data_IF_486385461464
#
_entry.id   IF_486385461464
#
_cell.length_a   1.000
_cell.length_b   1.000
_cell.length_c   1.000
_cell.angle_alpha   90.00
_cell.angle_beta   90.00
_cell.angle_gamma   90.00
#
_symmetry.space_group_name_H-M   'P 1'
#
loop_
_entity.id
_entity.type
_entity.pdbx_description
1 polymer ?
#
# COMPACT_ATOMS: atom_id res chain seq x y z
N UNK A 1 -28.92 -2.70 22.21
CA UNK A 1 -28.26 -3.53 21.87
C UNK A 1 -27.12 -2.27 21.42
N UNK A 2 -26.00 -2.06 22.11
CA UNK A 2 -24.78 -1.09 21.32
C UNK A 2 -24.32 -1.92 20.26
N UNK A 3 -23.85 -1.33 19.32
CA UNK A 3 -23.26 -1.61 18.01
C UNK A 3 -21.55 -1.34 18.38
N UNK A 4 -21.06 -2.34 18.32
CA UNK A 4 -19.31 -1.81 18.92
C UNK A 4 -18.96 -1.88 17.86
N UNK A 5 -18.96 -0.33 17.63
CA UNK A 5 -17.98 -0.17 16.53
C UNK A 5 -16.74 -0.57 16.13
N UNK A 6 -16.06 -1.52 15.82
CA UNK A 6 -14.75 -1.49 15.24
C UNK A 6 -13.84 -0.84 15.06
N UNK A 7 -13.04 -0.85 15.59
CA UNK A 7 -11.74 0.25 15.99
C UNK A 7 -11.33 0.01 14.06
N UNK A 8 -10.90 1.38 12.78
CA UNK A 8 -10.86 1.45 12.09
C UNK A 8 -9.00 1.46 12.30
N UNK A 9 -8.50 0.00 12.18
CA UNK A 9 -7.30 0.57 11.74
C UNK A 9 -6.59 0.72 10.58
N UNK A 10 -6.12 1.83 10.85
CA UNK A 10 -5.57 2.14 9.67
C UNK A 10 -4.00 1.76 9.36
N UNK A 11 -3.88 0.75 8.52
CA UNK A 11 -2.58 0.10 8.08
C UNK A 11 -1.90 1.15 7.07
N UNK A 12 -1.00 2.21 7.73
CA UNK A 12 -0.36 2.62 6.24
C UNK A 12 1.13 1.92 7.09
N UNK A 13 1.35 0.76 6.00
CA UNK A 13 2.39 0.10 5.51
C UNK A 13 3.21 0.95 4.46
N UNK A 14 4.14 1.79 4.87
CA UNK A 14 5.06 2.04 3.65
C UNK A 14 5.90 1.07 3.07
N UNK A 15 5.61 0.31 1.56
CA UNK A 15 6.51 -0.05 0.90
C UNK A 15 6.71 0.74 0.26
N UNK A 16 8.50 0.95 -0.38
CA UNK A 16 9.39 1.59 -1.27
C UNK A 16 9.47 0.83 -2.40
N UNK A 17 8.81 0.93 -3.43
CA UNK A 17 9.12 0.72 -4.95
C UNK A 17 9.62 1.72 -5.88
N UNK A 18 10.46 1.26 -6.50
CA UNK A 18 10.89 2.54 -7.41
C UNK A 18 10.47 2.22 -8.60
N UNK A 19 10.05 3.64 -9.49
CA UNK A 19 9.25 3.73 -10.66
C UNK A 19 10.18 4.90 -11.34
N UNK A 20 9.86 4.71 -12.72
CA UNK A 20 10.65 5.37 -13.66
C UNK A 20 9.15 6.21 -14.24
N UNK A 21 10.00 7.53 -14.75
CA UNK A 21 8.97 8.60 -16.12
C UNK A 21 9.76 8.28 -16.94
N UNK A 22 7.60 7.83 -17.58
CA UNK A 22 7.75 8.14 -19.32
C UNK A 22 6.98 9.17 -19.34
N UNK A 23 7.60 9.60 -20.77
CA UNK A 23 6.14 10.84 -21.85
C UNK A 23 5.91 9.98 -22.95
N UNK A 24 4.63 10.81 -23.17
CA UNK A 24 4.06 10.45 -24.36
C UNK A 24 3.21 11.77 -24.86
N UNK A 25 3.30 12.02 -26.37
CA UNK A 25 2.73 13.66 -26.22
C UNK A 25 1.47 13.37 -26.91
N UNK A 26 0.33 13.68 -26.39
CA UNK A 26 -1.06 14.01 -26.91
C UNK A 26 -1.55 14.45 -28.48
N UNK A 27 -2.78 13.79 -28.41
CA UNK A 27 -3.22 14.37 -29.50
C UNK A 27 -3.28 15.49 -30.01
N UNK A 28 -3.23 16.78 -28.66
CA UNK A 28 -3.04 17.93 -28.70
C UNK A 28 -1.74 19.00 -29.18
N UNK A 29 -0.60 17.88 -28.47
CA UNK A 29 0.51 18.13 -28.69
C UNK A 29 0.96 18.62 -27.11
N UNK A 30 0.30 18.46 -26.37
CA UNK A 30 0.60 18.29 -24.99
C UNK A 30 1.43 16.81 -24.49
N UNK A 31 2.30 17.36 -23.78
CA UNK A 31 3.15 16.19 -23.04
C UNK A 31 2.44 15.41 -21.63
N UNK A 32 2.01 14.25 -21.90
CA UNK A 32 1.74 13.46 -20.83
C UNK A 32 3.14 12.82 -20.33
N UNK A 33 3.08 13.04 -18.51
CA UNK A 33 3.82 12.36 -17.73
C UNK A 33 3.48 11.34 -16.57
N UNK A 34 4.31 9.94 -16.96
CA UNK A 34 3.90 8.75 -16.31
C UNK A 34 4.68 8.41 -15.49
N UNK A 35 4.49 8.34 -14.23
CA UNK A 35 5.01 7.21 -12.83
C UNK A 35 4.82 5.84 -12.98
N UNK A 36 5.66 5.23 -13.40
CA UNK A 36 5.20 3.89 -13.50
C UNK A 36 6.15 3.01 -12.95
N UNK A 37 5.73 1.43 -12.39
CA UNK A 37 6.39 0.46 -11.52
C UNK A 37 5.47 0.16 -10.38
N UNK A 38 6.17 -0.91 -9.51
CA UNK A 38 5.32 -1.35 -8.46
C UNK A 38 4.86 -0.87 -6.98
N UNK A 39 3.91 -1.16 -6.66
CA UNK A 39 2.98 -0.45 -5.77
C UNK A 39 3.14 -1.06 -4.71
N UNK A 40 2.69 -2.66 -4.70
CA UNK A 40 2.82 -3.00 -3.57
C UNK A 40 3.31 -4.94 -3.82
N UNK A 41 4.00 -5.36 -3.83
CA UNK A 41 4.16 -7.21 -3.07
C UNK A 41 3.92 -7.58 -2.34
N UNK A 42 3.68 -9.34 -2.49
CA UNK A 42 3.66 -10.16 -1.79
C UNK A 42 4.40 -10.63 -0.27
N UNK A 43 6.00 -9.62 -0.38
CA UNK A 43 7.08 -9.82 -0.16
C UNK A 43 6.95 -9.47 1.75
N UNK A 44 7.31 -10.30 2.44
CA UNK A 44 7.51 -9.21 3.90
C UNK A 44 8.43 -7.72 4.26
N UNK A 45 7.49 -7.12 4.57
CA UNK A 45 8.36 -6.08 4.56
C UNK A 45 9.52 -5.65 6.04
N UNK A 46 9.86 -4.42 5.97
CA UNK A 46 10.88 -4.60 7.30
C UNK A 46 10.41 -4.87 8.82
N UNK A 47 8.91 -4.80 8.72
CA UNK A 47 8.49 -5.04 10.18
C UNK A 47 8.28 -6.71 10.39
N UNK A 48 7.99 -7.40 9.11
CA UNK A 48 8.10 -8.99 8.69
C UNK A 48 6.36 -8.74 8.65
N UNK A 49 5.42 -8.15 8.12
CA UNK A 49 3.98 -7.59 7.57
C UNK A 49 4.34 -7.77 6.21
N UNK A 50 2.88 -8.64 5.53
CA UNK A 50 2.58 -8.78 4.35
C UNK A 50 1.21 -8.41 3.88
N UNK A 51 1.24 -8.06 2.38
CA UNK A 51 -0.51 -8.57 2.27
C UNK A 51 -0.63 -9.83 1.42
N UNK A 52 -1.37 -10.29 1.82
CA UNK A 52 -2.10 -11.33 0.75
C UNK A 52 -2.21 -11.76 -0.93
N UNK A 53 -1.92 -12.07 -1.27
CA UNK A 53 -2.74 -12.02 -2.98
C UNK A 53 -3.73 -11.92 -3.15
N UNK A 54 -4.49 -12.09 -2.24
CA UNK A 54 -6.04 -11.74 -2.50
C UNK A 54 -6.59 -10.20 -2.19
N UNK A 55 -5.61 -9.79 -1.55
CA UNK A 55 -5.80 -8.37 -0.98
C UNK A 55 -5.01 -7.35 -2.09
N UNK A 56 -3.73 -7.93 -2.34
CA UNK A 56 -3.17 -7.56 -3.27
C UNK A 56 -3.97 -6.80 -4.59
N UNK A 57 -5.19 -7.89 -5.07
CA UNK A 57 -5.85 -8.46 -6.03
C UNK A 57 -6.86 -7.26 -6.35
N UNK A 58 -7.64 -7.15 -4.61
CA UNK A 58 -8.70 -6.59 -4.72
C UNK A 58 -7.71 -4.55 -4.74
N UNK A 59 -7.26 -4.43 -4.28
CA UNK A 59 -6.47 -3.03 -4.67
C UNK A 59 -6.32 -2.66 -5.66
N UNK A 60 -6.40 -3.35 -7.05
CA UNK A 60 -6.58 -2.89 -8.39
C UNK A 60 -7.02 -2.83 -8.71
N UNK A 61 -8.76 -3.13 -8.15
CA UNK A 61 -9.79 -2.79 -8.40
C UNK A 61 -10.10 -1.14 -7.84
N UNK A 62 -9.27 -1.10 -6.92
CA UNK A 62 -9.95 0.24 -6.08
C UNK A 62 -8.76 1.39 -6.37
N UNK A 63 -7.80 1.35 -7.07
CA UNK A 63 -6.45 1.71 -7.15
C UNK A 63 -6.62 3.01 -8.17
N UNK A 64 -7.65 2.23 -9.37
CA UNK A 64 -7.74 3.15 -10.68
C UNK A 64 -8.74 4.22 -10.24
N UNK A 65 -7.99 5.54 -10.82
CA UNK A 65 -9.24 6.82 -10.39
C UNK A 65 -8.64 7.54 -9.18
N UNK A 66 -7.93 6.66 -8.39
CA UNK A 66 -7.51 7.58 -7.01
C UNK A 66 -6.16 8.29 -7.17
N UNK A 67 -6.62 9.35 -6.57
CA UNK A 67 -5.58 10.80 -6.36
C UNK A 67 -4.33 10.19 -5.70
N UNK A 68 -2.79 10.77 -6.40
CA UNK A 68 -1.69 10.53 -5.65
C UNK A 68 -1.21 11.63 -5.33
N UNK A 69 -0.81 11.61 -4.43
CA UNK A 69 -0.23 12.73 -3.58
C UNK A 69 1.34 12.71 -3.15
N UNK A 70 1.82 13.79 -2.95
CA UNK A 70 3.10 14.16 -3.06
C UNK A 70 3.47 13.89 -0.91
N UNK A 71 4.30 13.62 -0.65
CA UNK A 71 5.24 13.32 0.57
C UNK A 71 3.74 12.94 2.02
N UNK A 72 2.80 12.10 1.63
CA UNK A 72 1.60 11.80 2.51
C UNK A 72 1.04 12.60 2.52
N UNK A 73 0.95 13.79 2.06
CA UNK A 73 -0.09 14.99 2.47
C UNK A 73 -1.73 14.72 1.61
N UNK A 74 -2.30 14.23 2.57
CA UNK A 74 -3.89 14.15 1.47
C UNK A 74 -4.50 15.39 1.41
N UNK A 75 -3.91 16.64 0.53
CA UNK A 75 -4.84 17.96 0.26
C UNK A 75 -4.69 18.03 -1.36
N UNK A 76 -5.48 19.12 -1.59
CA UNK A 76 -5.55 19.23 -3.39
C UNK A 76 -4.05 19.85 -3.54
N UNK A 77 -3.77 20.81 -2.73
CA UNK A 77 -2.29 21.48 -3.22
C UNK A 77 -0.95 20.39 -3.24
N UNK A 78 -1.34 18.90 -2.23
CA UNK A 78 -0.12 18.31 -3.17
C UNK A 78 -0.87 16.85 -3.52
N UNK A 79 -1.58 17.35 -4.58
CA UNK A 79 -2.27 16.27 -5.37
C UNK A 79 -1.27 16.44 -6.30
N UNK A 80 -0.58 14.76 -7.19
CA UNK A 80 0.12 15.15 -8.31
C UNK A 80 -0.16 14.58 -9.65
N UNK A 81 -1.39 14.08 -9.36
CA UNK A 81 -1.57 13.15 -10.48
C UNK A 81 -2.65 12.32 -10.26
N UNK A 82 -3.25 11.17 -10.84
CA UNK A 82 -3.62 10.03 -10.49
C UNK A 82 -3.41 8.54 -11.11
N UNK A 83 -4.04 8.06 -10.32
CA UNK A 83 -3.24 6.39 -10.62
C UNK A 83 -4.51 5.85 -12.42
N UNK A 84 -3.63 5.71 -13.37
CA UNK A 84 -4.50 5.53 -14.34
C UNK A 84 -5.17 4.35 -14.78
N UNK A 85 -3.92 3.11 -14.56
CA UNK A 85 -3.92 2.15 -14.80
C UNK A 85 -3.18 1.32 -13.48
N UNK A 86 -4.28 0.51 -12.94
CA UNK A 86 -3.34 -0.51 -12.34
C UNK A 86 -3.54 -2.31 -12.69
N UNK A 87 -2.29 -2.81 -12.41
CA UNK A 87 -2.68 -4.35 -12.90
C UNK A 87 -1.64 -5.59 -12.31
N UNK A 88 -1.82 -6.84 -12.17
CA UNK A 88 -1.01 -7.54 -11.37
C UNK A 88 -0.08 -8.01 -12.35
N UNK A 89 1.09 -8.27 -12.08
CA UNK A 89 2.41 -8.75 -12.39
C UNK A 89 3.31 -9.28 -12.42
N UNK A 90 3.50 -10.66 -12.04
CA UNK A 90 4.13 -11.06 -11.09
C UNK A 90 4.00 -10.95 -9.53
N UNK A 91 2.98 -11.17 -9.30
CA UNK A 91 2.29 -11.64 -7.80
C UNK A 91 2.14 -9.73 -7.34
N UNK A 92 3.13 -8.82 -7.74
CA UNK A 92 2.89 -7.57 -7.65
C UNK A 92 1.74 -6.40 -8.17
N UNK A 93 1.33 -5.48 -7.18
CA UNK A 93 0.55 -4.57 -8.04
C UNK A 93 1.22 -3.16 -9.15
N UNK A 94 1.39 -3.69 -10.36
CA UNK A 94 2.17 -2.32 -11.07
C UNK A 94 0.98 -1.36 -10.91
N UNK A 95 1.43 -0.31 -11.24
CA UNK A 95 0.44 1.03 -11.37
C UNK A 95 1.46 2.12 -12.45
N UNK A 96 0.91 2.59 -12.88
CA UNK A 96 0.91 3.53 -13.68
C UNK A 96 0.28 5.00 -13.20
N UNK A 97 0.75 6.31 -13.04
CA UNK A 97 -0.30 7.54 -12.50
C UNK A 97 0.10 8.37 -13.59
N UNK A 98 -0.49 9.00 -13.96
CA UNK A 98 -0.95 10.11 -15.03
C UNK A 98 -0.48 10.90 -13.86
N UNK A 99 0.44 12.00 -14.02
CA UNK A 99 1.07 12.94 -13.50
C UNK A 99 0.46 13.98 -13.97
N UNK A 100 0.23 15.50 -13.15
CA UNK A 100 -0.23 16.84 -13.64
C UNK A 100 0.71 17.15 -14.48
N UNK A 101 0.06 18.95 -14.95
CA UNK A 101 1.22 19.17 -16.18
C UNK A 101 2.46 19.71 -15.32
N UNK A 102 3.56 19.52 -15.29
CA UNK A 102 4.70 20.56 -14.85
C UNK A 102 4.36 21.89 -14.99
N UNK A 103 4.06 22.54 -15.91
CA UNK A 103 4.03 23.87 -15.77
C UNK A 103 3.50 24.43 -14.82
N UNK A 104 2.20 23.79 -14.69
CA UNK A 104 1.32 23.87 -13.65
C UNK A 104 1.70 23.40 -12.56
N UNK A 105 2.23 22.24 -11.94
CA UNK A 105 2.37 21.68 -10.60
C UNK A 105 3.82 22.20 -10.21
N UNK A 106 4.58 22.66 -9.05
CA UNK A 106 5.58 22.79 -9.25
C UNK A 106 5.68 21.05 -8.05
N UNK A 107 5.07 20.57 -8.01
CA UNK A 107 5.58 19.23 -7.00
C UNK A 107 5.81 18.26 -8.12
N UNK A 108 4.97 17.85 -9.75
CA UNK A 108 5.53 17.14 -10.41
C UNK A 108 6.07 17.39 -10.81
N UNK A 109 6.79 18.73 -10.93
CA UNK A 109 7.94 19.70 -11.90
C UNK A 109 9.73 19.18 -11.21
N UNK A 110 9.61 19.09 -9.75
CA UNK A 110 10.25 18.39 -8.69
C UNK A 110 10.51 17.11 -8.89
N UNK A 111 9.59 16.21 -8.80
CA UNK A 111 9.61 14.42 -9.19
C UNK A 111 10.49 14.58 -10.33
N UNK A 112 10.12 15.06 -11.59
CA UNK A 112 11.02 14.73 -12.83
C UNK A 112 12.75 15.18 -12.50
N UNK A 113 12.78 16.47 -11.77
CA UNK A 113 13.66 16.78 -11.70
C UNK A 113 14.40 15.94 -10.90
N UNK A 114 14.26 15.11 -9.95
CA UNK A 114 14.64 14.13 -8.86
C UNK A 114 15.08 12.97 -10.14
N UNK A 115 13.46 12.78 -10.51
CA UNK A 115 14.09 11.19 -11.44
C UNK A 115 15.23 11.52 -12.42
N UNK A 116 15.23 12.93 -13.21
CA UNK A 116 16.44 12.73 -14.34
C UNK A 116 17.71 13.53 -13.81
N UNK A 117 17.95 13.39 -12.54
CA UNK A 117 18.80 13.77 -11.64
C UNK A 117 19.41 12.18 -11.18
N UNK A 118 19.20 10.68 -11.38
CA UNK A 118 18.80 9.45 -11.26
C UNK A 118 18.65 8.90 -9.51
N UNK A 119 17.52 10.11 -9.05
CA UNK A 119 17.05 10.32 -7.32
C UNK A 119 15.61 9.00 -7.90
N UNK A 120 15.65 8.08 -7.08
CA UNK A 120 14.65 7.01 -7.17
C UNK A 120 13.56 7.82 -6.27
N UNK A 121 12.37 7.81 -7.22
CA UNK A 121 10.98 7.94 -6.04
C UNK A 121 9.95 6.60 -5.98
N UNK A 122 10.36 6.62 -4.62
CA UNK A 122 9.45 5.58 -3.71
C UNK A 122 7.75 6.08 -3.72
N UNK A 123 7.24 4.99 -4.35
CA UNK A 123 5.97 4.81 -3.99
C UNK A 123 5.24 4.30 -2.49
N UNK A 124 4.22 4.73 -2.23
CA UNK A 124 3.44 3.89 -1.00
C UNK A 124 2.03 3.89 -1.20
N UNK A 125 1.48 2.65 -0.94
CA UNK A 125 0.21 2.46 -0.88
C UNK A 125 -0.54 2.67 0.58
N UNK A 126 -1.64 3.30 1.07
CA UNK A 126 -1.69 2.74 1.91
C UNK A 126 -3.73 2.75 2.07
N UNK A 127 -3.92 1.69 3.08
CA UNK A 127 -5.25 1.50 2.75
C UNK A 127 -6.16 1.15 4.23
N UNK A 128 -7.20 0.81 4.56
CA UNK A 128 -8.08 0.62 5.67
C UNK A 128 -8.52 -0.62 5.59
N UNK A 129 -8.25 -1.51 6.69
CA UNK A 129 -8.88 -2.99 6.68
C UNK A 129 -10.27 -2.66 6.91
N UNK A 130 -11.37 -2.66 6.12
CA UNK A 130 -12.79 -2.73 6.67
C UNK A 130 -13.63 -3.76 7.03
N UNK A 131 -12.72 -5.09 6.66
CA UNK A 131 -13.35 -6.52 7.23
C UNK A 131 -12.01 -7.12 7.17
N UNK A 132 -11.94 -7.80 8.87
CA UNK A 132 -10.93 -8.87 9.26
C UNK A 132 -11.93 -9.80 9.98
N UNK A 133 -11.58 -11.07 9.29
CA UNK A 133 -12.09 -12.15 10.10
C UNK A 133 -10.87 -12.97 10.71
N UNK A 134 -10.85 -13.34 12.24
CA UNK A 134 -10.23 -14.19 12.89
C UNK A 134 -11.20 -15.81 12.66
N UNK A 135 -10.67 -16.49 12.34
CA UNK A 135 -10.99 -17.61 12.48
C UNK A 135 -10.14 -18.17 13.77
N UNK A 136 -10.81 -18.02 14.63
CA UNK A 136 -11.37 -18.53 16.12
C UNK A 136 -10.95 -19.82 16.03
N UNK A 137 -11.25 -20.67 15.07
CA UNK A 137 -11.90 -22.54 14.95
C UNK A 137 -10.24 -22.54 15.34
N UNK A 138 -10.38 -23.19 16.57
CA UNK A 138 -8.78 -24.33 16.94
C UNK A 138 -7.66 -23.15 18.08
N UNK A 139 -8.84 -22.70 19.18
CA UNK A 139 -7.94 -22.49 20.70
C UNK A 139 -9.14 -23.57 21.26
N UNK A 140 -9.14 -25.50 21.57
CA UNK A 140 -9.72 -25.59 21.81
C UNK A 140 -9.54 -25.53 23.26
N UNK A 141 -10.63 -25.51 24.03
CA UNK A 141 -11.07 -25.56 25.42
C UNK A 141 -10.35 -26.97 25.61
N UNK A 142 -9.30 -27.58 26.16
CA UNK A 142 -9.39 -28.72 26.81
C UNK A 142 -10.11 -28.67 28.15
N UNK A 143 -11.16 -28.83 28.18
CA UNK A 143 -11.84 -29.45 29.43
C UNK A 143 -11.05 -30.15 30.29
N UNK A 144 -10.70 -29.84 31.56
CA UNK A 144 -10.92 -30.45 32.94
C UNK A 144 -10.47 -31.74 32.75
N UNK A 145 -8.94 -32.31 33.60
CA UNK A 145 -9.01 -33.13 34.06
C UNK A 145 -8.37 -32.91 35.54
N UNK A 146 -9.14 -33.81 36.45
CA UNK A 146 -8.29 -33.28 38.11
C UNK A 146 -7.62 -33.85 38.29
N UNK A 147 -6.58 -33.14 39.14
CA UNK A 147 -6.13 -33.36 40.43
C UNK A 147 -5.04 -34.38 40.25
N UNK A 148 -3.66 -34.22 40.42
CA UNK A 148 -2.82 -34.32 41.51
C UNK A 148 -1.42 -33.57 41.91
N UNK A 149 -1.23 -33.69 42.81
CA UNK A 149 -0.36 -32.09 43.41
C UNK A 149 1.23 -33.00 44.00
N UNK A 150 2.09 -32.14 43.62
CA UNK A 150 3.81 -32.56 44.10
C UNK A 150 4.04 -33.03 43.35
N UNK A 151 5.46 -31.87 42.32
CA UNK A 151 6.25 -31.02 43.23
C UNK A 151 7.49 -30.50 41.45
N UNK A 152 8.25 -29.31 42.51
CA UNK A 152 9.42 -28.40 41.72
C UNK A 152 9.38 -27.87 40.79
N UNK A 153 10.32 -26.50 40.62
CA UNK A 153 9.91 -25.52 39.69
C UNK A 153 11.15 -25.48 38.78
N UNK A 154 11.14 -25.14 37.59
CA UNK A 154 11.98 -24.72 36.52
C UNK A 154 11.75 -23.95 35.65
N UNK A 155 12.02 -22.53 35.39
CA UNK A 155 12.52 -21.25 34.77
C UNK A 155 13.33 -22.16 33.65
N UNK A 156 13.00 -21.90 32.16
CA UNK A 156 14.10 -21.32 31.55
C UNK A 156 13.85 -20.73 30.20
N UNK A 157 14.68 -19.79 29.56
CA UNK A 157 15.05 -18.33 28.94
C UNK A 157 14.40 -18.97 27.30
#
# INVERSE_FOLDING_TARGET
MEVEMAELIEHSIPFNFEMAIGEVESSDGGKNYYLSGVATDNLPDKQNQRFSKMFIKNMVDSAVGMTCFYEHKRDLDHSIGYCKEANILEDALHVNIQLEDPDNNDLVKKIIAKNNNGVKIGLSVSGVVTKSSYDTAKMDKGDDIEENVDDDPGIQV
#
